data_IF_557352100014
#
_entry.id   IF_557352100014
#
_cell.length_a   1.000
_cell.length_b   1.000
_cell.length_c   1.000
_cell.angle_alpha   90.00
_cell.angle_beta   90.00
_cell.angle_gamma   90.00
#
_symmetry.space_group_name_H-M   'P 1'
#
loop_
_entity.id
_entity.type
_entity.pdbx_description
1 polymer ?
#
# COMPACT_ATOMS: atom_id res chain seq x y z
N UNK A 1 -29.86 0.67 29.49
CA UNK A 1 -29.11 -0.32 28.19
C UNK A 1 -27.85 -1.24 28.66
N UNK A 2 -27.69 -1.30 29.69
CA UNK A 2 -26.82 -2.63 30.31
C UNK A 2 -28.16 -3.83 30.74
N UNK A 3 -29.41 -3.72 30.86
CA UNK A 3 -30.11 -5.00 31.03
C UNK A 3 -30.81 -5.42 29.92
N UNK A 4 -30.25 -4.28 28.74
CA UNK A 4 -30.50 -4.98 27.54
C UNK A 4 -29.81 -5.81 26.47
N UNK A 5 -28.74 -5.78 27.28
CA UNK A 5 -27.50 -6.92 26.62
C UNK A 5 -26.44 -5.92 25.37
N UNK A 6 -27.52 -4.60 25.22
CA UNK A 6 -26.83 -3.81 24.13
C UNK A 6 -25.17 -3.50 23.69
N UNK A 7 -24.19 -4.14 24.93
CA UNK A 7 -22.92 -4.19 23.98
C UNK A 7 -22.82 -5.52 23.62
N UNK A 8 -23.70 -6.61 23.68
CA UNK A 8 -23.67 -7.68 23.04
C UNK A 8 -23.50 -7.49 21.31
N UNK A 9 -24.96 -6.97 21.21
CA UNK A 9 -25.33 -6.45 20.09
C UNK A 9 -24.52 -5.63 19.49
N UNK A 10 -23.49 -4.44 19.87
CA UNK A 10 -22.91 -3.72 19.43
C UNK A 10 -21.00 -4.71 18.87
N UNK A 11 -21.29 -5.97 19.37
CA UNK A 11 -20.24 -6.76 19.03
C UNK A 11 -19.84 -7.48 17.73
N UNK A 12 -21.49 -7.72 17.87
CA UNK A 12 -21.87 -8.56 16.50
C UNK A 12 -21.82 -7.56 15.53
N UNK A 13 -22.28 -6.16 15.61
CA UNK A 13 -22.28 -5.01 14.43
C UNK A 13 -21.20 -5.33 13.64
N UNK A 14 -20.15 -4.59 14.94
CA UNK A 14 -18.62 -4.87 14.90
C UNK A 14 -18.12 -6.00 13.64
N UNK A 15 -18.74 -6.66 14.24
CA UNK A 15 -18.16 -7.80 13.33
C UNK A 15 -18.41 -7.69 11.72
N UNK A 16 -19.61 -7.34 11.58
CA UNK A 16 -19.57 -7.27 10.06
C UNK A 16 -19.25 -5.66 9.15
N UNK A 17 -18.42 -5.44 10.00
CA UNK A 17 -17.70 -3.88 9.72
C UNK A 17 -16.79 -3.92 8.86
N UNK A 18 -16.71 -3.54 7.41
CA UNK A 18 -15.30 -3.73 6.71
C UNK A 18 -14.53 -3.33 7.10
N UNK A 19 -14.08 -2.13 7.87
CA UNK A 19 -12.85 -1.49 8.28
C UNK A 19 -12.41 -0.83 9.40
N UNK A 20 -11.46 -0.65 10.23
CA UNK A 20 -11.06 -0.72 11.50
C UNK A 20 -12.18 0.44 11.99
N UNK A 21 -12.32 1.98 11.50
CA UNK A 21 -12.57 3.13 11.42
C UNK A 21 -14.28 2.70 11.64
N UNK A 22 -14.93 1.44 11.09
CA UNK A 22 -16.27 1.39 11.06
C UNK A 22 -16.33 0.59 12.88
N UNK A 23 -15.54 -0.36 12.60
CA UNK A 23 -15.69 -1.36 14.22
C UNK A 23 -15.12 -0.26 15.37
N UNK A 24 -14.14 1.32 15.38
CA UNK A 24 -14.19 1.73 16.18
C UNK A 24 -15.62 2.82 16.36
N UNK A 25 -16.09 2.90 15.29
CA UNK A 25 -17.03 3.80 15.28
C UNK A 25 -18.72 2.58 15.95
N UNK A 26 -18.87 1.80 15.83
CA UNK A 26 -19.88 1.09 16.52
C UNK A 26 -19.65 1.00 18.09
N UNK A 27 -18.24 1.05 18.49
CA UNK A 27 -18.36 1.36 20.19
C UNK A 27 -18.77 2.66 20.56
N UNK A 28 -19.05 3.44 19.48
CA UNK A 28 -19.63 4.88 20.12
C UNK A 28 -21.40 5.23 19.47
N UNK A 29 -21.73 3.91 19.20
CA UNK A 29 -23.16 3.93 18.97
C UNK A 29 -24.08 4.28 20.15
N UNK A 30 -25.30 4.99 20.48
CA UNK A 30 -25.85 5.16 21.69
C UNK A 30 -27.19 5.76 21.50
N UNK A 31 -28.42 5.35 22.09
CA UNK A 31 -29.77 5.61 21.84
C UNK A 31 -29.82 7.15 21.36
N UNK A 32 -30.38 7.35 20.02
CA UNK A 32 -30.78 8.56 19.54
C UNK A 32 -32.06 8.90 20.08
N UNK A 33 -32.44 10.41 20.85
CA UNK A 33 -33.66 11.23 21.28
C UNK A 33 -34.06 12.00 20.29
N UNK A 34 -33.42 12.76 19.37
CA UNK A 34 -33.62 13.59 18.68
C UNK A 34 -34.57 12.47 17.18
N UNK A 35 -35.26 13.17 16.76
CA UNK A 35 -35.82 12.27 15.70
C UNK A 35 -35.73 12.60 14.40
N UNK A 36 -35.30 13.86 14.17
CA UNK A 36 -34.72 14.25 13.00
C UNK A 36 -33.50 13.32 12.62
N UNK A 37 -32.33 13.48 13.78
CA UNK A 37 -31.17 12.91 13.54
C UNK A 37 -31.59 11.25 13.35
N UNK A 38 -32.76 10.64 14.20
CA UNK A 38 -33.18 9.20 14.42
C UNK A 38 -33.56 8.54 12.60
N UNK A 39 -33.95 9.52 12.11
CA UNK A 39 -35.07 9.48 10.93
C UNK A 39 -33.78 9.68 9.70
N UNK A 40 -32.78 10.73 9.64
CA UNK A 40 -31.48 10.42 8.93
C UNK A 40 -30.58 9.78 8.89
N UNK A 41 -30.80 9.00 9.99
CA UNK A 41 -29.30 7.62 10.51
C UNK A 41 -30.60 6.42 10.02
N UNK A 42 -31.59 6.06 9.87
CA UNK A 42 -32.68 5.46 9.32
C UNK A 42 -32.28 5.25 8.11
N UNK A 43 -32.15 6.55 7.46
CA UNK A 43 -32.43 6.64 6.10
C UNK A 43 -31.30 6.15 5.32
N UNK A 44 -30.09 6.47 6.07
CA UNK A 44 -28.37 6.42 5.99
C UNK A 44 -28.41 4.85 5.67
N UNK A 45 -28.74 3.89 6.37
CA UNK A 45 -28.76 1.88 6.97
C UNK A 45 -29.87 1.80 5.77
N UNK A 46 -30.75 2.54 5.37
CA UNK A 46 -31.53 1.97 4.32
C UNK A 46 -31.37 1.91 3.04
N UNK A 47 -30.80 3.34 2.71
CA UNK A 47 -29.85 3.89 1.39
C UNK A 47 -29.06 2.45 1.30
N UNK A 48 -28.18 2.56 2.36
CA UNK A 48 -27.10 1.33 2.11
C UNK A 48 -27.76 -0.03 2.26
N UNK A 49 -28.45 -0.34 2.92
CA UNK A 49 -29.35 -1.90 2.77
C UNK A 49 -29.75 -2.15 1.08
N UNK A 50 -30.19 -1.01 0.11
CA UNK A 50 -30.61 -0.75 -0.48
C UNK A 50 -29.90 -1.52 -1.96
N UNK A 51 -28.73 -0.74 -1.83
CA UNK A 51 -27.63 -1.28 -2.99
C UNK A 51 -27.15 -2.56 -3.15
N UNK A 52 -27.73 -3.81 -1.74
CA UNK A 52 -27.45 -4.66 -1.88
C UNK A 52 -28.25 -5.63 -2.74
N UNK A 53 -29.58 -5.03 -3.09
CA UNK A 53 -31.02 -5.73 -3.57
C UNK A 53 -31.10 -5.27 -5.15
N UNK A 54 -30.27 -3.73 -5.33
CA UNK A 54 -30.58 -3.16 -6.52
C UNK A 54 -29.11 -2.97 -7.77
N UNK A 55 -29.66 -3.53 -8.55
CA UNK A 55 -28.37 -3.20 -9.68
C UNK A 55 -26.85 -2.26 -9.35
N UNK A 56 -27.63 -0.60 -8.63
CA UNK A 56 -26.84 -0.19 -7.65
C UNK A 56 -26.27 -0.32 -7.02
N UNK A 57 -25.06 -1.09 -6.80
CA UNK A 57 -24.35 -1.36 -5.58
C UNK A 57 -23.33 -0.20 -5.56
N UNK A 58 -23.05 0.28 -4.10
CA UNK A 58 -21.95 0.83 -3.73
C UNK A 58 -20.37 0.10 -4.25
N UNK A 59 -19.35 0.95 -4.84
CA UNK A 59 -18.15 0.44 -5.08
C UNK A 59 -17.52 -0.30 -3.79
N UNK A 60 -16.13 -0.47 -4.16
CA UNK A 60 -15.20 -0.97 -3.03
C UNK A 60 -15.18 0.00 -2.39
N UNK A 61 -15.34 0.04 -0.72
CA UNK A 61 -15.34 1.17 0.14
C UNK A 61 -14.59 0.90 1.10
N UNK A 62 -14.13 0.04 1.33
CA UNK A 62 -12.97 -0.75 2.66
C UNK A 62 -11.23 0.17 2.06
N UNK A 63 -11.17 0.78 2.65
CA UNK A 63 -9.86 1.11 3.32
C UNK A 63 -9.18 1.36 4.40
N UNK A 64 -7.78 1.54 4.60
CA UNK A 64 -7.15 1.41 5.60
C UNK A 64 -7.49 2.67 6.64
N UNK A 65 -7.15 2.36 8.13
CA UNK A 65 -6.99 3.95 8.65
C UNK A 65 -5.60 4.68 8.25
N UNK A 66 -5.65 5.75 8.11
CA UNK A 66 -4.76 6.43 7.57
C UNK A 66 -3.97 7.64 8.98
N UNK A 67 -5.34 7.94 10.13
CA UNK A 67 -5.33 8.64 10.74
C UNK A 67 -3.78 8.93 11.43
N UNK A 68 -2.92 7.73 11.68
CA UNK A 68 -1.29 8.00 12.51
C UNK A 68 -0.82 8.40 10.88
N UNK A 69 -0.64 8.20 9.83
CA UNK A 69 -0.23 8.85 8.82
C UNK A 69 -0.37 10.66 8.41
N UNK A 70 -1.66 10.90 8.61
CA UNK A 70 -1.92 12.14 8.91
C UNK A 70 -1.70 12.79 9.78
N UNK A 71 -1.50 12.28 11.08
CA UNK A 71 -0.69 12.79 12.21
C UNK A 71 0.70 13.08 12.15
N UNK A 72 1.40 11.99 11.78
CA UNK A 72 2.78 11.96 11.37
C UNK A 72 3.21 13.25 10.24
N UNK A 73 2.48 13.46 9.16
CA UNK A 73 2.52 14.89 8.68
C UNK A 73 2.76 16.01 9.03
N UNK A 74 1.99 16.25 9.93
CA UNK A 74 1.73 17.34 10.77
C UNK A 74 2.93 17.95 11.85
N UNK A 75 3.89 16.79 12.28
CA UNK A 75 5.22 17.10 12.64
C UNK A 75 6.21 17.41 11.68
N UNK A 76 6.32 18.53 12.70
CA UNK A 76 7.91 19.25 11.53
C UNK A 76 9.46 18.48 11.80
N UNK A 77 9.68 18.21 10.53
CA UNK A 77 10.80 17.37 10.03
C UNK A 77 10.20 15.92 10.21
N UNK A 78 9.20 15.59 10.46
CA UNK A 78 8.75 14.05 10.30
C UNK A 78 9.03 13.55 8.80
N UNK A 79 9.18 12.33 9.08
CA UNK A 79 9.56 11.31 7.24
C UNK A 79 8.31 10.67 7.18
N UNK A 80 7.51 9.91 6.24
CA UNK A 80 6.36 8.79 6.49
C UNK A 80 7.37 8.00 4.91
N UNK A 81 7.41 6.53 5.22
CA UNK A 81 7.94 5.71 4.53
C UNK A 81 6.86 5.62 3.00
N UNK A 82 7.73 5.23 2.20
CA UNK A 82 6.76 4.97 0.45
C UNK A 82 5.35 4.47 0.82
N UNK A 83 5.23 3.36 1.33
CA UNK A 83 4.10 2.24 1.78
C UNK A 83 3.03 3.22 2.19
N UNK A 84 3.58 4.24 3.18
CA UNK A 84 1.84 4.89 3.87
C UNK A 84 1.98 5.60 2.89
N UNK A 85 2.74 6.50 1.93
CA UNK A 85 1.70 7.45 0.84
C UNK A 85 1.15 6.12 0.10
N UNK A 86 1.20 5.33 -0.23
CA UNK A 86 0.64 4.47 -1.56
C UNK A 86 -0.84 4.47 -0.79
N UNK A 87 -0.84 3.83 1.08
CA UNK A 87 -1.97 3.98 1.50
C UNK A 87 -3.16 5.41 1.44
N UNK A 88 -2.43 6.23 1.37
CA UNK A 88 -3.08 7.63 1.42
C UNK A 88 -3.50 7.88 -0.22
N UNK A 89 -2.56 7.62 -0.89
CA UNK A 89 -3.43 7.36 -2.41
C UNK A 89 -4.56 6.47 -2.32
N UNK A 90 -4.55 5.26 -1.74
CA UNK A 90 -5.66 4.11 -2.34
C UNK A 90 -6.48 5.14 -1.89
N UNK A 91 -6.69 5.70 -0.20
CA UNK A 91 -7.78 5.95 0.46
C UNK A 91 -8.66 7.06 -0.17
N UNK A 92 -7.66 8.08 -0.71
CA UNK A 92 -8.12 9.73 -1.55
C UNK A 92 -8.66 9.04 -3.20
N UNK A 93 -8.27 8.18 -3.77
CA UNK A 93 -8.75 7.19 -4.96
C UNK A 93 -9.86 6.37 -4.83
N UNK A 94 -10.46 5.88 -3.44
CA UNK A 94 -11.31 5.30 -2.97
C UNK A 94 -12.49 6.02 -2.82
N UNK A 95 -12.20 7.12 -1.88
CA UNK A 95 -13.19 8.46 -1.72
C UNK A 95 -13.25 9.12 -2.84
N UNK A 96 -12.58 9.44 -4.05
CA UNK A 96 -13.33 9.60 -5.26
C UNK A 96 -14.02 9.21 -6.14
N UNK A 97 -13.77 8.05 -5.51
CA UNK A 97 -14.83 7.28 -6.67
C UNK A 97 -16.08 6.40 -6.05
N UNK A 98 -16.14 6.84 -4.72
CA UNK A 98 -17.24 6.83 -4.18
C UNK A 98 -18.65 8.28 -3.90
N UNK A 99 -17.45 9.41 -3.98
CA UNK A 99 -17.65 11.01 -4.44
C UNK A 99 -18.56 10.80 -5.94
N UNK A 100 -17.78 9.91 -7.18
CA UNK A 100 -18.41 10.27 -8.19
C UNK A 100 -19.79 9.28 -8.61
N UNK A 101 -19.41 8.20 -7.71
CA UNK A 101 -20.58 7.10 -7.64
C UNK A 101 -22.08 7.86 -7.35
N UNK A 102 -21.75 8.46 -5.55
CA UNK A 102 -23.22 9.11 -5.21
C UNK A 102 -23.50 10.16 -6.23
N UNK A 103 -22.87 10.62 -6.54
CA UNK A 103 -23.24 11.93 -7.61
C UNK A 103 -23.85 11.58 -8.69
N UNK A 104 -23.33 10.24 -9.00
CA UNK A 104 -24.29 9.62 -10.13
C UNK A 104 -25.71 9.11 -9.77
N UNK A 105 -25.64 8.64 -9.07
CA UNK A 105 -26.96 7.68 -8.06
C UNK A 105 -27.73 8.82 -7.23
N UNK A 106 -27.43 10.03 -7.36
CA UNK A 106 -28.20 11.03 -6.10
C UNK A 106 -29.79 10.86 -5.98
N UNK A 107 -30.45 10.41 -6.74
CA UNK A 107 -31.83 9.83 -6.90
C UNK A 107 -32.22 8.75 -5.89
N UNK A 108 -31.15 7.76 -5.96
CA UNK A 108 -30.89 6.04 -5.02
C UNK A 108 -30.47 6.44 -3.79
N UNK A 109 -29.78 7.67 -3.57
CA UNK A 109 -28.82 7.47 -2.39
C UNK A 109 -28.95 9.14 -2.31
N UNK A 110 -30.03 9.75 -1.59
CA UNK A 110 -29.87 11.18 -1.69
C UNK A 110 -29.23 11.77 -0.27
N UNK A 111 -29.62 10.89 1.14
CA UNK A 111 -28.89 11.23 2.31
C UNK A 111 -27.49 11.03 2.35
N UNK A 112 -27.14 9.77 1.54
CA UNK A 112 -25.40 9.71 1.51
C UNK A 112 -24.84 10.59 0.63
N UNK A 113 -25.29 11.13 -0.32
CA UNK A 113 -25.10 12.10 -1.47
C UNK A 113 -25.06 13.34 -0.70
N UNK A 114 -25.85 13.64 -0.14
CA UNK A 114 -26.01 14.84 0.66
C UNK A 114 -25.05 14.86 1.90
N UNK A 115 -24.23 14.02 2.66
CA UNK A 115 -22.88 14.04 3.51
C UNK A 115 -21.95 14.05 2.27
N UNK A 116 -22.06 13.35 1.48
CA UNK A 116 -20.59 13.15 0.48
C UNK A 116 -20.75 14.73 -0.20
N UNK A 117 -21.41 15.64 0.04
CA UNK A 117 -20.91 17.06 -0.75
C UNK A 117 -20.13 17.52 0.41
N UNK A 118 -20.21 17.11 1.43
CA UNK A 118 -19.41 17.91 2.74
C UNK A 118 -17.45 17.58 2.62
N UNK A 119 -17.49 16.38 1.61
CA UNK A 119 -16.28 15.96 0.97
C UNK A 119 -15.58 16.74 -0.20
N UNK A 120 -14.41 17.32 0.00
CA UNK A 120 -14.26 18.18 -1.24
C UNK A 120 -13.36 16.40 -2.35
N UNK A 121 -13.49 16.65 -3.66
CA UNK A 121 -13.36 15.66 -4.71
C UNK A 121 -11.87 16.40 -5.26
N UNK A 122 -10.61 15.58 -5.03
CA UNK A 122 -9.61 16.41 -5.52
C UNK A 122 -8.89 15.18 -6.42
N UNK A 123 -8.18 15.09 -6.77
CA UNK A 123 -6.77 14.22 -7.29
C UNK A 123 -5.40 14.53 -7.58
N UNK A 124 -5.13 16.00 -6.87
CA UNK A 124 -3.68 16.30 -6.77
C UNK A 124 -3.20 15.13 -5.90
N UNK A 125 -3.79 14.90 -4.67
CA UNK A 125 -2.87 13.89 -3.53
C UNK A 125 -2.80 12.24 -4.67
N UNK A 126 -3.60 11.97 -5.44
CA UNK A 126 -2.85 10.91 -6.07
C UNK A 126 -1.85 11.32 -6.71
N UNK A 127 -1.87 12.27 -7.96
CA UNK A 127 -1.50 12.65 -8.68
C UNK A 127 -0.11 13.37 -8.06
N UNK A 128 0.09 13.69 -7.16
CA UNK A 128 1.68 14.04 -6.52
C UNK A 128 2.45 12.89 -6.03
N UNK A 129 1.27 11.49 -5.32
CA UNK A 129 2.32 10.43 -4.71
C UNK A 129 2.69 9.74 -6.13
N UNK A 130 1.87 9.49 -7.11
CA UNK A 130 2.26 8.80 -8.39
C UNK A 130 3.01 9.11 -9.17
N UNK A 131 3.66 10.10 -8.84
CA UNK A 131 4.78 10.74 -9.56
C UNK A 131 6.22 10.06 -8.61
N UNK A 132 6.17 9.79 -7.52
CA UNK A 132 7.16 9.92 -6.84
C UNK A 132 7.13 8.45 -6.40
N UNK A 133 5.92 7.63 -6.15
CA UNK A 133 5.36 6.25 -5.74
C UNK A 133 5.12 5.28 -6.91
N UNK A 134 5.57 3.60 -6.36
CA UNK A 134 4.88 3.30 -7.65
C UNK A 134 3.80 2.60 -6.96
N UNK A 135 2.91 1.67 -7.75
CA UNK A 135 1.84 1.16 -7.54
C UNK A 135 1.91 -0.33 -6.16
N UNK A 136 3.36 -0.53 -6.35
CA UNK A 136 4.05 -1.35 -5.06
C UNK A 136 4.54 -0.97 -3.90
N UNK A 137 3.86 0.65 -3.71
CA UNK A 137 4.75 1.59 -2.17
C UNK A 137 5.92 1.50 -2.44
N UNK A 138 7.03 1.67 -3.55
CA UNK A 138 8.32 2.00 -3.89
C UNK A 138 8.30 3.00 -4.33
N UNK A 139 9.42 3.79 -3.90
CA UNK A 139 10.12 5.13 -4.76
C UNK A 139 10.49 5.07 -5.99
N UNK A 140 9.29 5.23 -6.88
CA UNK A 140 10.08 5.07 -8.55
C UNK A 140 11.43 5.65 -9.12
N UNK A 141 11.52 4.87 -10.31
CA UNK A 141 13.48 5.35 -10.35
C UNK A 141 13.39 6.63 -10.95
N UNK A 142 12.67 6.92 -11.04
CA UNK A 142 12.26 8.58 -12.28
C UNK A 142 11.93 9.69 -11.25
N UNK A 143 11.89 9.65 -9.60
CA UNK A 143 11.10 10.16 -8.55
C UNK A 143 11.94 11.41 -8.32
N UNK A 144 13.28 11.27 -9.11
CA UNK A 144 13.92 12.94 -8.62
C UNK A 144 14.65 12.45 -10.03
N UNK A 145 15.59 13.66 -11.03
CA UNK A 145 16.93 13.64 -11.76
C UNK A 145 17.81 12.34 -11.07
N UNK A 146 17.74 13.36 -10.28
CA UNK A 146 20.01 12.64 -9.55
C UNK A 146 19.31 11.42 -9.03
N UNK A 147 18.39 11.09 -8.65
CA UNK A 147 18.08 9.30 -8.05
C UNK A 147 17.93 8.63 -9.46
N UNK A 148 17.37 8.96 -10.67
CA UNK A 148 17.33 8.06 -11.68
C UNK A 148 19.00 8.16 -12.44
N UNK A 149 19.87 8.99 -12.75
CA UNK A 149 21.08 9.11 -12.89
C UNK A 149 21.80 7.96 -11.71
N UNK A 150 21.83 8.15 -10.71
CA UNK A 150 22.51 7.16 -9.50
C UNK A 150 21.55 5.69 -9.55
N UNK A 151 20.65 5.28 -9.90
CA UNK A 151 20.23 4.54 -10.33
C UNK A 151 20.90 3.60 -11.64
N UNK A 152 20.59 4.27 -12.83
CA UNK A 152 21.32 4.32 -13.62
C UNK A 152 23.20 3.68 -13.79
N UNK A 153 23.64 4.44 -13.06
CA UNK A 153 25.36 4.21 -12.73
C UNK A 153 25.46 3.25 -11.56
N UNK A 154 24.41 2.62 -11.05
CA UNK A 154 24.75 1.31 -10.20
C UNK A 154 24.44 0.26 -11.04
N UNK A 155 23.26 0.60 -11.74
CA UNK A 155 23.47 -1.00 -12.69
C UNK A 155 24.06 -1.29 -13.56
N UNK A 156 24.66 0.00 -14.28
CA UNK A 156 26.12 -0.15 -15.06
C UNK A 156 27.25 -0.65 -14.42
N UNK A 157 27.46 -0.59 -13.19
CA UNK A 157 28.72 -0.87 -12.39
C UNK A 157 27.86 -2.32 -11.89
N UNK A 158 27.26 -2.98 -11.81
CA UNK A 158 26.77 -3.87 -11.35
C UNK A 158 26.64 -5.45 -12.57
N UNK A 159 26.44 -4.29 -14.02
CA UNK A 159 26.59 -4.97 -15.04
C UNK A 159 28.12 -5.58 -15.76
N UNK A 160 28.82 -4.38 -15.59
CA UNK A 160 30.34 -4.53 -15.59
C UNK A 160 30.81 -6.11 -14.62
N UNK A 161 30.60 -5.53 -13.29
CA UNK A 161 30.65 -7.07 -12.27
C UNK A 161 30.45 -8.65 -13.06
N UNK A 162 29.00 -8.13 -12.85
CA UNK A 162 28.32 -9.60 -13.77
C UNK A 162 29.41 -9.99 -14.83
N UNK A 163 29.64 -8.96 -16.31
CA UNK A 163 30.28 -9.37 -17.38
C UNK A 163 31.82 -9.64 -16.86
N UNK A 164 32.72 -9.24 -15.77
CA UNK A 164 33.84 -9.85 -15.08
C UNK A 164 34.08 -10.99 -14.49
N UNK A 165 33.01 -10.65 -13.88
CA UNK A 165 32.68 -12.62 -13.23
C UNK A 165 32.64 -13.33 -13.74
N UNK A 166 31.62 -13.15 -15.25
CA UNK A 166 31.20 -14.59 -16.23
C UNK A 166 32.31 -14.84 -17.26
N UNK A 167 33.90 -13.56 -17.20
CA UNK A 167 34.21 -13.77 -17.79
C UNK A 167 35.78 -14.38 -16.89
N UNK A 168 35.56 -14.51 -15.89
CA UNK A 168 36.74 -14.90 -15.02
C UNK A 168 36.09 -16.46 -14.72
N UNK A 169 34.49 -17.06 -14.79
CA UNK A 169 34.40 -18.04 -14.37
C UNK A 169 34.97 -19.15 -15.82
N UNK A 170 34.34 -18.56 -16.91
CA UNK A 170 34.88 -18.92 -18.18
C UNK A 170 36.22 -19.13 -18.24
N UNK A 171 37.07 -18.18 -17.70
CA UNK A 171 38.49 -18.61 -18.02
C UNK A 171 38.75 -19.82 -17.05
N UNK A 172 38.35 -19.60 -15.65
CA UNK A 172 39.40 -20.74 -14.64
C UNK A 172 38.28 -22.11 -14.95
N UNK A 173 37.22 -22.18 -16.03
CA UNK A 173 36.37 -23.46 -15.72
C UNK A 173 37.21 -23.64 -17.39
N UNK A 174 37.62 -22.99 -17.88
CA UNK A 174 38.05 -23.99 -19.25
C UNK A 174 39.64 -24.22 -18.88
N UNK A 175 40.57 -23.87 -17.94
CA UNK A 175 41.43 -23.81 -17.09
C UNK A 175 41.68 -24.94 -16.18
N UNK A 176 40.45 -25.73 -15.74
CA UNK A 176 39.94 -27.18 -15.21
C UNK A 176 40.59 -26.68 -13.31
N UNK A 177 40.37 -24.98 -13.18
CA UNK A 177 40.65 -24.69 -11.55
C UNK A 177 39.39 -24.86 -10.91
N UNK A 178 38.06 -24.97 -11.19
CA UNK A 178 36.69 -24.69 -10.28
C UNK A 178 36.66 -26.73 -10.19
N UNK A 179 35.82 -25.96 -9.10
CA UNK A 179 35.36 -27.36 -8.96
C UNK A 179 33.71 -27.81 -9.33
N UNK A 180 33.42 -29.07 -9.36
CA UNK A 180 32.03 -29.63 -10.16
C UNK A 180 31.21 -28.44 -9.86
N UNK A 181 30.64 -27.85 -8.39
CA UNK A 181 29.79 -26.81 -7.98
C UNK A 181 30.92 -25.50 -8.68
N UNK A 182 30.73 -24.87 -10.00
CA UNK A 182 31.90 -23.95 -10.58
C UNK A 182 31.66 -22.31 -9.34
N UNK A 183 30.23 -22.15 -9.12
CA UNK A 183 30.04 -20.83 -8.66
C UNK A 183 29.00 -21.22 -7.64
N UNK A 184 28.94 -20.19 -6.53
CA UNK A 184 27.85 -20.38 -5.59
C UNK A 184 27.68 -18.73 -5.08
N UNK A 185 26.70 -18.68 -3.85
CA UNK A 185 26.74 -17.75 -3.34
C UNK A 185 26.78 -17.86 -1.73
N UNK A 186 28.06 -16.74 -1.14
CA UNK A 186 28.69 -16.84 0.48
C UNK A 186 28.19 -15.37 0.61
N UNK A 187 28.01 -14.91 1.75
CA UNK A 187 27.41 -13.73 2.21
C UNK A 187 26.88 -12.73 1.27
N UNK A 188 26.04 -13.21 0.70
CA UNK A 188 25.62 -12.24 -0.61
C UNK A 188 26.23 -11.62 -1.61
N UNK A 189 27.46 -12.20 -1.71
CA UNK A 189 28.18 -12.28 -3.01
C UNK A 189 28.66 -13.37 -3.79
N UNK A 190 28.32 -13.49 -5.17
CA UNK A 190 28.91 -14.58 -6.07
C UNK A 190 30.01 -15.17 -5.46
N UNK A 191 30.81 -16.04 -5.55
CA UNK A 191 31.59 -16.49 -5.86
C UNK A 191 32.16 -17.74 -6.42
N UNK A 192 33.56 -17.84 -6.61
CA UNK A 192 34.15 -19.26 -7.26
C UNK A 192 34.47 -20.10 -6.78
N UNK A 193 34.26 -21.14 -7.27
CA UNK A 193 34.34 -22.51 -6.17
C UNK A 193 35.53 -22.99 -6.90
N UNK A 194 36.55 -22.92 -6.04
CA UNK A 194 38.01 -23.54 -6.67
C UNK A 194 38.49 -24.32 -6.05
N UNK A 195 39.41 -25.42 -6.79
CA UNK A 195 39.99 -26.29 -6.08
C UNK A 195 40.99 -26.52 -5.15
N UNK A 196 41.27 -26.59 -4.13
CA UNK A 196 42.33 -26.15 -3.18
C UNK A 196 43.78 -26.17 -3.96
N UNK A 197 44.00 -27.07 -4.76
CA UNK A 197 45.53 -27.16 -5.42
C UNK A 197 45.73 -26.68 -6.33
N UNK A 198 44.53 -25.31 -6.65
CA UNK A 198 44.68 -24.20 -7.20
C UNK A 198 44.65 -22.69 -7.18
N UNK A 199 44.15 -22.91 -5.85
CA UNK A 199 43.91 -21.68 -4.85
C UNK A 199 45.00 -20.33 -5.46
N UNK A 200 46.49 -20.73 -5.67
CA UNK A 200 47.15 -19.69 -5.59
C UNK A 200 47.40 -19.31 -7.00
N UNK A 201 46.60 -19.77 -8.00
CA UNK A 201 46.53 -19.62 -9.89
C UNK A 201 45.27 -18.75 -9.98
N UNK A 202 44.21 -18.28 -9.09
CA UNK A 202 43.56 -17.87 -8.96
C UNK A 202 43.36 -16.45 -8.20
N UNK A 203 43.31 -15.26 -9.22
CA UNK A 203 43.26 -14.18 -8.68
C UNK A 203 42.49 -13.59 -7.90
N UNK A 204 42.02 -13.40 -6.31
CA UNK A 204 40.95 -13.08 -5.95
C UNK A 204 40.99 -13.09 -4.04
N UNK A 205 40.06 -12.80 -3.52
CA UNK A 205 39.82 -13.04 -1.69
C UNK A 205 39.67 -14.46 -1.84
N UNK A 206 39.86 -15.25 -0.71
CA UNK A 206 39.53 -16.43 -0.11
C UNK A 206 38.07 -16.53 0.33
N UNK A 207 37.33 -16.99 0.72
CA UNK A 207 36.39 -16.38 1.89
C UNK A 207 36.58 -17.64 2.41
#
# INVERSE_FOLDING_TARGET
VQDLEFNTILTHVAAFCISELGKEKTGTIAPIEDREELHRELNLVNEYLSSFINENRIPNHGFENISQEIFTLNIENSFLEAAAFLKIATVSETVNELLKFFKKFETYFPTIHQISQEIEFTTLIGDAISKIITSYGEVANNASPLLKEIRKEIAKIRGKIGESFTRDLSRYAAAGYLDDIRESVLDNHRVLAVLAMHSRKVKGTFL
#
